data_IF_229156286460
#
_entry.id   IF_229156286460
#
_cell.length_a   1.000
_cell.length_b   1.000
_cell.length_c   1.000
_cell.angle_alpha   90.00
_cell.angle_beta   90.00
_cell.angle_gamma   90.00
#
_symmetry.space_group_name_H-M   'P 1'
#
loop_
_entity.id
_entity.type
_entity.pdbx_description
1 polymer ?
#
# COMPACT_ATOMS: atom_id res chain seq x y z
N UNK A 1 -9.89 8.91 -4.25
CA UNK A 1 -9.06 9.44 -3.12
C UNK A 1 -8.89 11.01 -2.89
N UNK A 2 -10.20 11.68 -2.76
CA UNK A 2 -10.24 13.23 -3.30
C UNK A 2 -9.30 13.99 -2.30
N UNK A 3 -8.72 15.04 -2.66
CA UNK A 3 -8.23 15.69 -1.63
C UNK A 3 -7.08 15.41 -0.78
N UNK A 4 -6.37 14.17 -1.42
CA UNK A 4 -4.78 13.92 -1.03
C UNK A 4 -3.79 14.80 -2.19
N UNK A 5 -2.19 14.67 -1.55
CA UNK A 5 -1.68 15.84 -2.50
C UNK A 5 -0.77 14.47 -2.94
N UNK A 6 -0.68 13.36 -2.39
CA UNK A 6 0.03 12.22 -2.99
C UNK A 6 -0.06 12.26 -4.42
N UNK A 7 1.47 11.77 -4.72
CA UNK A 7 1.82 11.05 -6.37
C UNK A 7 0.93 9.78 -6.38
N UNK A 8 0.62 9.29 -5.14
CA UNK A 8 0.32 7.69 -5.19
C UNK A 8 -0.65 7.13 -4.81
N UNK A 9 -2.25 9.07 -4.43
CA UNK A 9 -3.02 8.67 -4.80
C UNK A 9 -4.00 8.08 -5.87
N UNK A 10 -3.51 8.43 -7.38
CA UNK A 10 -4.04 8.05 -8.06
C UNK A 10 -3.39 6.33 -8.46
N UNK A 11 -2.63 5.75 -8.23
CA UNK A 11 -2.37 4.53 -7.91
C UNK A 11 -3.28 3.76 -7.06
N UNK A 12 -3.42 4.32 -5.90
CA UNK A 12 -4.30 3.65 -4.75
C UNK A 12 -5.68 3.61 -5.48
N UNK A 13 -5.76 4.79 -6.16
CA UNK A 13 -7.85 4.90 -6.79
C UNK A 13 -7.53 3.37 -7.77
N UNK A 14 -6.36 3.34 -8.53
CA UNK A 14 -6.55 2.30 -9.80
C UNK A 14 -6.33 0.98 -8.68
N UNK A 15 -6.04 0.90 -7.62
CA UNK A 15 -6.32 -0.39 -7.15
C UNK A 15 -7.59 -0.72 -6.26
N UNK A 16 -8.11 0.58 -5.47
CA UNK A 16 -9.73 0.16 -5.73
C UNK A 16 -10.54 -0.18 -6.60
N UNK A 17 -10.45 0.32 -7.99
CA UNK A 17 -11.10 -0.29 -9.12
C UNK A 17 -10.59 -1.69 -9.53
N UNK A 18 -9.05 -2.28 -8.94
CA UNK A 18 -8.98 -3.20 -9.57
C UNK A 18 -9.45 -4.39 -8.21
N UNK A 19 -9.38 -4.09 -7.09
CA UNK A 19 -10.22 -4.97 -6.25
C UNK A 19 -11.44 -4.68 -5.88
N UNK A 20 -12.34 -3.81 -7.08
CA UNK A 20 -13.72 -4.02 -6.95
C UNK A 20 -13.81 -5.04 -8.44
N UNK A 21 -13.12 -5.53 -8.92
CA UNK A 21 -13.34 -5.89 -10.60
C UNK A 21 -13.16 -7.54 -10.06
N UNK A 22 -13.57 -8.42 -10.84
CA UNK A 22 -13.23 -9.66 -10.97
C UNK A 22 -12.18 -10.56 -10.96
N UNK A 23 -10.77 -9.58 -11.38
CA UNK A 23 -9.53 -9.52 -11.15
C UNK A 23 -9.08 -9.83 -9.61
N UNK A 24 -9.80 -8.48 -8.85
CA UNK A 24 -9.14 -8.25 -7.63
C UNK A 24 -9.65 -9.35 -6.76
N UNK A 25 -10.95 -10.56 -7.03
CA UNK A 25 -11.06 -11.46 -5.92
C UNK A 25 -10.02 -12.55 -5.74
N UNK A 26 -9.03 -12.90 -6.67
CA UNK A 26 -7.41 -13.53 -6.38
C UNK A 26 -6.96 -12.85 -6.07
N UNK A 27 -6.44 -11.56 -5.61
CA UNK A 27 -5.92 -11.18 -5.10
C UNK A 27 -6.26 -11.06 -3.65
N UNK A 28 -7.38 -10.57 -3.06
CA UNK A 28 -8.44 -11.33 -1.63
C UNK A 28 -8.04 -12.37 -1.09
N UNK A 29 -8.16 -13.12 -1.84
CA UNK A 29 -8.26 -14.82 -1.81
C UNK A 29 -6.58 -15.04 -1.58
N UNK A 30 -5.91 -15.01 -2.26
CA UNK A 30 -4.36 -15.01 -1.89
C UNK A 30 -4.03 -14.18 -1.00
N UNK A 31 -4.41 -13.04 -0.95
CA UNK A 31 -3.60 -12.13 0.66
C UNK A 31 -4.27 -12.25 1.46
N UNK A 32 -5.39 -12.00 2.05
CA UNK A 32 -6.55 -11.94 3.04
C UNK A 32 -5.63 -11.22 4.22
N UNK A 33 -5.01 -10.24 3.74
CA UNK A 33 -4.51 -9.04 5.32
C UNK A 33 -4.85 -7.59 4.63
N UNK A 34 -5.13 -7.32 6.09
CA UNK A 34 -5.23 -5.72 5.92
C UNK A 34 -4.39 -4.55 6.26
N UNK A 35 -3.91 -4.03 5.47
CA UNK A 35 -2.78 -3.16 5.26
C UNK A 35 -3.00 -1.53 5.66
N UNK A 36 -2.44 -1.01 6.54
CA UNK A 36 -2.36 0.14 6.81
C UNK A 36 -1.47 1.24 6.41
N UNK A 37 -1.18 2.11 5.13
CA UNK A 37 -0.29 2.76 4.65
C UNK A 37 -0.06 4.12 5.27
N UNK A 38 0.76 4.30 5.89
CA UNK A 38 1.29 5.94 6.23
C UNK A 38 2.10 5.99 5.29
N UNK A 39 1.61 7.61 4.71
CA UNK A 39 2.39 7.66 3.52
C UNK A 39 2.70 9.22 3.49
N UNK A 40 4.22 9.43 3.59
CA UNK A 40 4.70 10.95 4.31
C UNK A 40 5.14 11.93 2.96
N UNK A 41 4.88 13.11 2.10
CA UNK A 41 4.89 13.52 1.03
C UNK A 41 6.23 13.75 0.63
N UNK A 42 7.26 13.86 1.66
CA UNK A 42 8.25 14.44 1.02
C UNK A 42 9.44 13.18 2.22
N UNK A 43 8.99 13.83 3.70
CA UNK A 43 10.03 13.13 5.33
C UNK A 43 9.11 12.34 5.63
N UNK A 44 10.35 10.90 5.96
CA UNK A 44 9.15 9.90 6.79
C UNK A 44 8.81 10.60 8.09
N UNK A 45 7.76 9.93 8.43
CA UNK A 45 6.69 10.04 9.58
C UNK A 45 6.16 11.92 9.86
N UNK A 46 6.24 12.18 8.28
CA UNK A 46 5.91 13.45 8.76
C UNK A 46 4.88 14.01 7.80
N UNK A 47 3.94 14.94 8.05
CA UNK A 47 2.35 14.94 7.22
C UNK A 47 1.86 13.74 6.61
N UNK A 48 1.69 12.77 7.25
CA UNK A 48 1.33 11.73 6.73
C UNK A 48 -0.05 11.31 6.11
N UNK A 49 -0.37 10.63 5.31
CA UNK A 49 -1.89 10.80 4.97
C UNK A 49 -1.73 9.00 4.94
N UNK A 50 -2.72 8.49 5.79
CA UNK A 50 -3.03 7.77 5.84
C UNK A 50 -4.02 6.84 4.70
N UNK A 51 -3.82 5.45 4.60
CA UNK A 51 -4.84 4.67 3.32
C UNK A 51 -4.74 3.25 3.73
N UNK A 52 -6.09 2.47 3.99
CA UNK A 52 -6.32 1.00 4.09
C UNK A 52 -6.63 0.50 3.23
N UNK A 53 -5.68 -0.41 3.03
CA UNK A 53 -5.63 -1.97 1.66
C UNK A 53 -6.45 -2.91 2.66
N UNK A 54 -7.53 -3.04 2.35
CA UNK A 54 -8.30 -4.12 3.28
C UNK A 54 -8.48 -5.31 2.51
N UNK A 55 -7.31 -6.17 1.83
CA UNK A 55 -7.51 -7.06 1.07
C UNK A 55 -8.39 -8.67 1.94
N UNK A 56 -9.20 -8.32 2.86
CA UNK A 56 -10.11 -9.17 3.00
C UNK A 56 -10.95 -8.76 2.02
N UNK A 57 -11.98 -7.58 2.47
CA UNK A 57 -12.73 -6.87 1.54
C UNK A 57 -12.94 -6.80 0.34
N UNK A 58 -11.49 -6.58 -0.04
CA UNK A 58 -11.43 -6.09 -1.71
C UNK A 58 -11.73 -4.37 -1.39
N UNK A 59 -11.33 -3.92 -0.69
CA UNK A 59 -11.71 -2.46 -0.27
C UNK A 59 -10.21 -1.72 -0.12
N UNK A 60 -10.11 -0.31 -0.61
CA UNK A 60 -9.76 0.74 -0.34
C UNK A 60 -9.96 1.96 0.28
N UNK A 61 -9.65 2.77 0.98
CA UNK A 61 -10.14 3.96 1.51
C UNK A 61 -9.19 4.62 1.93
N UNK A 62 -9.73 5.96 2.57
CA UNK A 62 -8.31 7.07 3.11
C UNK A 62 -9.10 7.06 4.53
N UNK A 63 -7.89 7.55 5.40
CA UNK A 63 -8.03 7.04 6.95
C UNK A 63 -7.29 6.00 7.53
N UNK A 64 -6.99 6.33 8.63
CA UNK A 64 -6.82 5.04 9.32
C UNK A 64 -7.99 3.82 9.42
N UNK A 65 -7.25 2.54 9.85
CA UNK A 65 -8.11 1.28 10.23
C UNK A 65 -8.84 1.97 11.24
N UNK A 66 -9.64 1.27 11.65
CA UNK A 66 -10.80 1.18 13.17
C UNK A 66 -10.50 0.35 13.60
N UNK A 67 -9.65 -0.51 13.01
CA UNK A 67 -9.43 -1.78 14.30
C UNK A 67 -8.02 -2.04 13.88
N UNK A 68 -7.38 -3.00 14.42
CA UNK A 68 -5.78 -3.32 14.33
C UNK A 68 -5.48 -4.04 13.00
N UNK A 69 -4.56 -3.42 12.29
CA UNK A 69 -4.18 -3.75 10.73
C UNK A 69 -3.35 -5.28 11.26
N UNK A 70 -3.25 -5.90 9.96
CA UNK A 70 -2.39 -6.94 9.98
C UNK A 70 -0.96 -6.15 9.89
N UNK A 71 -0.67 -5.66 9.10
CA UNK A 71 0.84 -5.12 9.38
C UNK A 71 0.42 -3.46 8.69
N UNK A 72 1.17 -2.61 9.27
CA UNK A 72 1.64 -1.36 8.88
C UNK A 72 2.32 -0.81 8.25
N UNK A 73 2.77 0.48 6.93
CA UNK A 73 4.01 0.44 6.51
C UNK A 73 3.80 2.43 5.91
N UNK A 74 5.24 2.36 6.42
CA UNK A 74 5.29 3.97 6.90
C UNK A 74 6.57 4.20 5.65
N UNK A 75 6.68 4.73 4.34
CA UNK A 75 7.64 5.29 3.66
C UNK A 75 6.93 6.64 2.88
N UNK A 76 7.78 6.97 2.16
CA UNK A 76 7.40 8.26 1.65
C UNK A 76 6.85 8.26 0.16
N UNK A 77 6.00 9.19 -0.19
CA UNK A 77 5.54 8.88 -1.63
C UNK A 77 6.25 8.58 -2.88
N UNK A 78 7.22 8.59 -2.52
CA UNK A 78 8.17 8.37 -3.48
C UNK A 78 9.26 6.96 -3.70
N UNK A 79 9.04 7.17 -2.14
CA UNK A 79 9.31 5.03 -1.78
C UNK A 79 8.52 4.15 -2.24
N UNK A 80 7.40 4.81 -2.13
CA UNK A 80 6.02 3.61 -2.15
C UNK A 80 5.67 3.64 -3.66
N UNK A 81 5.77 4.71 -4.55
CA UNK A 81 6.03 4.42 -6.48
C UNK A 81 6.78 3.55 -6.54
N UNK A 82 8.29 3.48 -5.95
CA UNK A 82 9.00 2.65 -6.30
C UNK A 82 8.89 1.62 -5.82
N UNK A 83 8.58 0.79 -4.91
CA UNK A 83 7.99 -0.38 -4.38
C UNK A 83 7.26 -0.76 -5.35
N UNK A 84 6.00 -0.04 -4.97
CA UNK A 84 4.66 -0.89 -5.82
C UNK A 84 5.33 -0.99 -7.35
N UNK A 85 5.73 -0.15 -7.99
CA UNK A 85 6.23 -0.48 -9.20
C UNK A 85 7.72 -1.56 -9.66
N UNK A 86 7.46 -1.90 -8.42
CA UNK A 86 9.01 -2.83 -7.83
C UNK A 86 10.15 -2.60 -8.68
N UNK A 87 10.68 -1.57 -8.54
CA UNK A 87 12.09 -0.59 -8.87
C UNK A 87 12.52 -0.42 -7.62
N UNK A 88 11.79 -0.46 -6.23
CA UNK A 88 12.94 -0.50 -5.23
C UNK A 88 11.83 -2.13 -4.34
N UNK A 89 12.77 -2.59 -4.07
CA UNK A 89 12.72 -4.29 -3.37
C UNK A 89 12.35 -3.41 -1.87
N UNK A 90 11.15 -4.06 -1.39
CA UNK A 90 10.27 -4.01 -0.02
C UNK A 90 11.69 -4.10 0.94
N UNK A 91 12.06 -5.12 0.80
CA UNK A 91 13.27 -5.86 1.89
C UNK A 91 14.06 -4.68 1.96
N UNK A 92 14.73 -4.71 0.87
CA UNK A 92 15.75 -3.50 0.49
C UNK A 92 15.42 -1.99 1.56
N UNK A 93 14.48 -1.56 0.98
CA UNK A 93 13.65 -0.49 1.44
C UNK A 93 13.78 -0.32 3.01
N UNK A 94 13.10 -1.75 3.59
CA UNK A 94 13.42 -1.62 5.02
C UNK A 94 14.66 -1.74 5.97
N UNK A 95 15.42 -2.42 5.18
CA UNK A 95 16.97 -2.49 5.41
C UNK A 95 17.58 -1.44 5.61
N UNK A 96 17.29 -0.49 4.70
CA UNK A 96 17.91 0.99 4.28
C UNK A 96 17.06 2.16 4.84
N UNK A 97 16.20 1.41 5.81
CA UNK A 97 15.22 2.59 6.69
C UNK A 97 14.25 3.68 5.79
N UNK A 98 13.65 3.15 4.63
CA UNK A 98 12.96 3.79 3.77
C UNK A 98 11.62 3.23 3.59
N UNK A 99 11.97 2.37 4.39
CA UNK A 99 10.28 1.50 4.96
C UNK A 99 10.08 1.27 6.17
N UNK A 100 9.27 1.78 6.80
CA UNK A 100 9.19 0.90 8.30
C UNK A 100 8.00 0.04 8.41
N UNK A 101 8.25 -1.37 9.30
CA UNK A 101 7.08 -1.91 9.44
C UNK A 101 6.46 -2.43 10.68
N UNK A 102 5.31 -2.42 11.03
CA UNK A 102 4.77 -2.87 12.45
C UNK A 102 3.75 -4.31 11.95
N UNK A 103 3.32 -4.95 12.90
CA UNK A 103 2.83 -5.93 12.69
C UNK A 103 3.04 -7.32 12.50
N UNK A 104 2.54 -8.04 11.69
CA UNK A 104 3.15 -9.19 11.58
C UNK A 104 4.48 -9.29 10.56
N UNK A 105 5.17 -10.43 10.58
CA UNK A 105 5.82 -10.36 9.50
C UNK A 105 5.79 -11.26 8.55
N UNK A 106 4.90 -12.29 8.68
CA UNK A 106 3.95 -13.15 7.50
C UNK A 106 3.14 -12.05 6.65
N UNK A 107 2.15 -11.14 7.46
CA UNK A 107 1.65 -10.18 6.38
C UNK A 107 2.55 -9.06 5.98
N UNK A 108 3.39 -8.80 6.42
CA UNK A 108 4.66 -7.74 5.67
C UNK A 108 5.15 -8.41 4.30
N UNK A 109 5.70 -9.59 4.34
CA UNK A 109 6.27 -10.99 3.27
C UNK A 109 5.31 -11.09 2.27
N UNK A 110 4.01 -10.42 2.16
CA UNK A 110 2.98 -10.62 1.23
C UNK A 110 2.84 -9.35 0.94
N UNK A 111 3.45 -8.28 1.04
CA UNK A 111 3.09 -6.91 0.68
C UNK A 111 3.96 -6.96 -0.80
N UNK A 112 3.73 -7.49 -2.08
CA UNK A 112 4.76 -7.50 -2.81
C UNK A 112 3.94 -6.68 -3.64
N UNK A 113 5.04 -6.16 -4.97
CA UNK A 113 4.28 -5.14 -5.89
C UNK A 113 3.36 -5.91 -6.97
N UNK A 114 2.78 -7.09 -6.65
CA UNK A 114 1.91 -7.96 -7.66
C UNK A 114 0.34 -7.58 -7.13
N UNK A 115 0.31 -6.53 -5.74
CA UNK A 115 -1.13 -6.15 -4.68
C UNK A 115 -1.54 -4.93 -6.00
N UNK A 116 -0.54 -4.42 -6.71
CA UNK A 116 -0.66 -3.12 -7.17
C UNK A 116 -0.97 -3.02 -8.59
N UNK A 117 -1.92 -2.57 -9.24
CA UNK A 117 -2.33 -2.97 -10.38
C UNK A 117 -0.65 -1.88 -11.49
N UNK A 118 -0.55 -2.87 -11.97
CA UNK A 118 0.61 -2.75 -13.40
C UNK A 118 0.50 -1.38 -13.50
N UNK A 119 1.72 -0.20 -14.11
CA UNK A 119 1.05 1.28 -14.53
C UNK A 119 1.09 0.36 -16.16
N UNK A 120 -0.03 0.61 -16.79
CA UNK A 120 0.20 0.12 -18.13
C UNK A 120 0.93 0.93 -18.70
N UNK A 121 1.63 0.79 -19.91
CA UNK A 121 2.55 1.38 -20.85
C UNK A 121 1.77 2.00 -20.85
N UNK A 122 2.04 3.52 -20.94
CA UNK A 122 1.82 4.48 -21.66
C UNK A 122 2.97 4.76 -22.90
#
# INVERSE_FOLDING_TARGET
MEGSNLKSAALLEQLRVHLASGAGKELVEKIGFVYQLNISPKKLAFDEEVFVVDLKKGVVSKGPYEGKPDATFSFTDDDFLAISSGKLNPQMAFIMGKLKIKGSISAAQKFTPDIFPKPSKL
#
